data_IF_130837494518
#
_entry.id   IF_130837494518
#
_cell.length_a   1.000
_cell.length_b   1.000
_cell.length_c   1.000
_cell.angle_alpha   90.00
_cell.angle_beta   90.00
_cell.angle_gamma   90.00
#
_symmetry.space_group_name_H-M   'P 1'
#
loop_
_entity.id
_entity.type
_entity.pdbx_description
1 polymer ?
#
# COMPACT_ATOMS: atom_id res chain seq x y z
N UNK A 1 -19.55 9.72 -6.41
CA UNK A 1 -18.85 9.84 -5.53
C UNK A 1 -17.61 9.77 -5.49
N UNK A 2 -16.75 10.23 -5.42
CA UNK A 2 -15.12 10.32 -5.66
C UNK A 2 -14.45 9.18 -4.90
N UNK A 3 -13.80 8.11 -5.42
CA UNK A 3 -13.47 6.89 -5.30
C UNK A 3 -12.61 6.80 -5.57
N UNK A 4 -11.06 6.22 -5.02
CA UNK A 4 -9.96 6.41 -5.35
C UNK A 4 -8.88 5.17 -5.59
N UNK A 5 -10.16 3.89 -5.70
CA UNK A 5 -9.85 2.72 -5.74
C UNK A 5 -9.29 2.52 -6.66
N UNK A 6 -9.88 2.67 -8.07
CA UNK A 6 -9.68 2.63 -9.41
C UNK A 6 -8.31 2.63 -9.91
N UNK A 7 -8.18 4.61 -9.74
CA UNK A 7 -7.33 4.74 -9.82
C UNK A 7 -5.92 4.29 -9.22
N UNK A 8 -5.78 3.45 -7.74
CA UNK A 8 -5.24 3.12 -6.87
C UNK A 8 -4.86 1.44 -7.87
N UNK A 9 -5.54 0.85 -8.38
CA UNK A 9 -5.28 0.05 -9.27
C UNK A 9 -4.51 0.01 -10.56
N UNK A 10 -5.11 1.40 -10.78
CA UNK A 10 -4.03 1.42 -12.13
C UNK A 10 -2.24 2.15 -11.59
N UNK A 11 -2.00 2.60 -10.22
CA UNK A 11 -0.83 3.08 -9.87
C UNK A 11 -0.03 1.43 -9.49
N UNK A 12 -1.01 0.57 -8.81
CA UNK A 12 -0.40 -0.97 -8.93
C UNK A 12 0.03 -1.35 -10.10
N UNK A 13 -0.60 -1.49 -11.24
CA UNK A 13 -0.43 -2.14 -12.29
C UNK A 13 0.58 -1.46 -13.12
N UNK A 14 0.48 -0.12 -12.96
CA UNK A 14 1.04 0.51 -14.35
C UNK A 14 2.49 1.13 -13.89
N UNK A 15 2.45 1.26 -12.72
CA UNK A 15 3.61 2.31 -11.95
C UNK A 15 3.36 3.53 -12.01
N UNK A 16 1.58 4.37 -12.24
CA UNK A 16 1.79 5.40 -12.41
C UNK A 16 1.67 6.40 -11.39
N UNK A 17 2.77 6.41 -10.85
CA UNK A 17 3.34 7.52 -9.88
C UNK A 17 2.92 8.93 -9.64
N UNK A 18 2.23 10.03 -10.88
CA UNK A 18 1.79 10.66 -10.86
C UNK A 18 0.63 10.42 -10.39
N UNK A 19 -0.04 9.35 -10.51
CA UNK A 19 -1.70 9.42 -10.46
C UNK A 19 -1.96 8.93 -8.66
N UNK A 20 -0.39 8.22 -8.24
CA UNK A 20 -0.55 8.29 -7.00
C UNK A 20 -0.49 9.10 -6.01
N UNK A 21 0.49 10.60 -6.78
CA UNK A 21 0.52 11.41 -5.76
C UNK A 21 -0.65 12.39 -6.40
N UNK A 22 -1.35 11.91 -7.01
CA UNK A 22 -2.89 12.84 -7.64
C UNK A 22 -3.65 12.44 -6.20
N UNK A 23 -3.80 11.19 -6.04
CA UNK A 23 -4.85 10.50 -5.28
C UNK A 23 -4.78 10.91 -3.13
N UNK A 24 -3.87 11.56 -3.39
CA UNK A 24 -3.00 11.29 -1.77
C UNK A 24 -3.04 12.91 -1.28
N UNK A 25 -4.05 12.41 0.07
CA UNK A 25 -3.91 14.06 0.48
C UNK A 25 -2.84 14.00 0.90
N UNK A 26 -2.68 15.85 1.17
CA UNK A 26 -1.53 16.23 2.15
C UNK A 26 -1.26 15.86 3.53
N UNK A 27 -2.18 15.39 4.16
CA UNK A 27 -1.98 15.28 5.48
C UNK A 27 -2.35 13.49 5.68
N UNK A 28 -1.84 12.39 4.64
CA UNK A 28 -2.35 11.25 4.53
C UNK A 28 -1.37 10.44 5.77
N UNK A 29 -1.87 9.82 6.07
CA UNK A 29 -0.90 8.72 6.98
C UNK A 29 -0.69 7.46 6.74
N UNK A 30 0.29 7.17 6.78
CA UNK A 30 0.72 5.49 6.06
C UNK A 30 1.12 4.47 7.52
N UNK A 31 0.62 3.51 7.49
CA UNK A 31 0.52 2.61 8.69
C UNK A 31 1.43 1.17 7.88
N UNK A 32 2.72 1.35 8.28
CA UNK A 32 3.53 0.15 8.03
C UNK A 32 3.17 -1.02 9.05
N UNK A 33 3.57 -2.51 7.94
CA UNK A 33 3.12 -3.57 8.41
C UNK A 33 4.38 -3.89 10.01
N UNK A 34 5.48 -3.00 9.56
CA UNK A 34 6.82 -3.57 10.68
C UNK A 34 7.08 -2.83 11.69
N UNK A 35 6.60 -1.29 11.24
CA UNK A 35 7.27 0.05 11.70
C UNK A 35 5.47 0.63 12.72
N UNK A 36 5.15 0.37 14.12
CA UNK A 36 4.60 0.61 14.72
C UNK A 36 3.94 2.08 14.50
N UNK A 37 5.22 2.85 14.62
CA UNK A 37 4.70 4.56 14.60
C UNK A 37 4.54 5.10 13.05
N UNK A 38 3.06 6.11 13.09
CA UNK A 38 2.61 6.05 12.23
C UNK A 38 3.23 6.95 11.09
N UNK A 39 3.35 6.88 9.63
CA UNK A 39 4.48 7.90 8.97
C UNK A 39 3.34 9.26 8.53
N UNK A 40 3.55 10.45 8.90
CA UNK A 40 2.40 11.38 8.26
C UNK A 40 3.17 11.95 7.37
N UNK A 41 2.02 12.45 6.59
CA UNK A 41 2.07 13.26 5.33
C UNK A 41 2.53 12.74 4.13
N UNK A 42 2.36 13.07 3.05
CA UNK A 42 2.45 13.22 1.42
C UNK A 42 3.66 12.45 1.07
N UNK A 43 4.26 13.39 1.34
CA UNK A 43 6.51 12.77 1.04
C UNK A 43 6.41 11.40 1.29
N UNK A 44 6.91 11.71 2.82
CA UNK A 44 6.86 10.13 3.17
C UNK A 44 6.34 8.71 2.69
N UNK A 45 4.16 9.08 2.64
CA UNK A 45 3.95 8.21 2.58
C UNK A 45 4.43 8.09 0.89
N UNK A 46 4.16 9.06 0.10
CA UNK A 46 4.89 8.68 -1.69
C UNK A 46 6.09 7.35 -1.41
N UNK A 47 6.88 7.77 -0.56
CA UNK A 47 8.22 7.38 -0.89
C UNK A 47 7.81 5.41 -0.21
N UNK A 48 7.48 5.63 0.84
CA UNK A 48 6.87 4.01 1.30
C UNK A 48 5.90 3.57 0.22
N UNK A 49 5.04 3.89 -0.46
CA UNK A 49 4.00 3.13 -1.48
C UNK A 49 4.98 3.02 -2.62
N UNK A 50 5.81 3.44 -3.35
CA UNK A 50 6.80 3.93 -4.41
C UNK A 50 7.41 2.51 -3.91
N UNK A 51 8.21 2.65 -2.89
CA UNK A 51 9.37 1.46 -2.70
C UNK A 51 8.67 0.13 -2.54
N UNK A 52 7.50 -0.04 -1.94
CA UNK A 52 6.29 -1.17 -2.12
C UNK A 52 5.96 -1.33 -3.79
N UNK A 53 5.66 -0.32 -4.09
CA UNK A 53 5.28 -1.17 -5.84
C UNK A 53 6.22 -1.79 -6.14
N UNK A 54 7.81 -1.04 -6.04
CA UNK A 54 8.84 -1.65 -6.52
C UNK A 54 8.98 -3.32 -6.45
N UNK A 55 8.92 -3.34 -4.87
CA UNK A 55 9.06 -4.75 -4.27
C UNK A 55 7.72 -5.23 -4.89
N UNK A 56 6.89 -4.94 -4.60
CA UNK A 56 5.34 -5.73 -5.42
C UNK A 56 5.84 -6.43 -6.75
N UNK A 57 5.68 -5.56 -7.49
CA UNK A 57 5.71 -5.80 -9.15
C UNK A 57 6.63 -6.67 -9.56
N UNK A 58 7.80 -6.71 -8.77
CA UNK A 58 8.77 -8.42 -8.75
C UNK A 58 8.46 -9.28 -8.47
N UNK A 59 7.26 -9.33 -7.59
CA UNK A 59 7.13 -10.31 -6.81
C UNK A 59 6.34 -11.57 -6.94
N UNK A 60 5.25 -11.30 -7.98
CA UNK A 60 3.95 -11.83 -8.67
C UNK A 60 3.09 -11.59 -7.83
N UNK A 61 2.73 -10.08 -7.24
CA UNK A 61 1.64 -9.81 -6.63
C UNK A 61 0.19 -9.56 -7.20
N UNK A 62 -0.60 -9.83 -6.33
CA UNK A 62 -1.94 -10.19 -6.76
C UNK A 62 -2.93 -9.57 -5.79
N UNK A 63 -3.88 -8.65 -6.32
CA UNK A 63 -5.04 -8.92 -5.42
C UNK A 63 -6.36 -9.78 -5.57
N UNK A 64 -6.79 -10.35 -4.95
CA UNK A 64 -8.01 -10.89 -4.55
C UNK A 64 -9.35 -10.74 -4.02
N UNK A 65 -9.42 -10.67 -3.02
CA UNK A 65 -10.60 -10.14 -2.51
C UNK A 65 -10.14 -8.41 -1.90
N UNK A 66 -12.08 -7.44 -2.42
CA UNK A 66 -11.99 -6.46 -2.65
C UNK A 66 -13.33 -5.88 -1.73
N UNK A 67 -13.20 -5.48 -0.90
CA UNK A 67 -14.47 -4.68 0.17
C UNK A 67 -14.50 -3.88 0.20
N UNK A 68 -15.68 -3.17 -0.40
CA UNK A 68 -15.67 -1.37 -0.44
C UNK A 68 -16.65 -0.98 0.48
N UNK A 69 -17.14 0.21 1.50
CA UNK A 69 -17.97 0.35 2.18
C UNK A 69 -18.01 1.48 2.46
N UNK A 70 -18.36 2.36 2.09
CA UNK A 70 -18.49 4.05 1.87
C UNK A 70 -16.97 4.39 2.25
N UNK A 71 -16.62 5.57 2.52
CA UNK A 71 -15.21 5.30 2.10
C UNK A 71 -14.09 4.88 2.75
N UNK A 72 -14.22 3.35 3.35
CA UNK A 72 -13.06 2.25 3.11
C UNK A 72 -12.86 1.29 2.30
N UNK A 73 -11.89 1.07 2.20
CA UNK A 73 -11.91 -0.55 0.96
C UNK A 73 -10.40 -1.52 1.54
N UNK A 74 -11.09 -2.27 1.93
CA UNK A 74 -10.11 -3.70 2.65
C UNK A 74 -10.08 -4.34 1.36
N UNK A 75 -8.18 -4.21 0.95
CA UNK A 75 -8.15 -5.17 -0.34
C UNK A 75 -7.20 -6.42 -0.09
N UNK A 76 -7.25 -7.24 0.05
CA UNK A 76 -6.31 -8.53 0.34
C UNK A 76 -5.73 -8.69 -1.00
N UNK A 77 -4.00 -9.18 -0.61
CA UNK A 77 -3.17 -9.61 -1.76
C UNK A 77 -2.25 -10.87 -1.21
N UNK A 78 -1.74 -11.07 -2.33
CA UNK A 78 -1.03 -12.32 -1.61
C UNK A 78 0.52 -12.22 -2.93
N UNK A 79 1.44 -12.31 -2.29
CA UNK A 79 3.17 -12.45 -3.29
C UNK A 79 4.34 -13.35 -2.95
N UNK A 80 4.69 -13.73 -3.46
CA UNK A 80 5.86 -14.84 -3.04
C UNK A 80 7.03 -14.06 -3.22
N UNK A 81 8.02 -13.90 -2.60
CA UNK A 81 9.10 -13.38 -1.88
C UNK A 81 10.31 -14.44 -1.61
N UNK A 82 11.50 -14.86 -1.93
CA UNK A 82 12.43 -16.03 -1.82
C UNK A 82 11.54 -17.20 -1.72
N UNK A 83 11.01 -17.57 -2.07
CA UNK A 83 9.65 -18.95 -1.66
C UNK A 83 9.08 -18.75 -0.70
N UNK A 84 8.95 -17.59 -0.27
CA UNK A 84 8.16 -17.07 0.98
C UNK A 84 6.67 -16.91 0.80
N UNK A 85 5.27 -17.38 1.18
CA UNK A 85 4.15 -16.80 0.72
C UNK A 85 3.59 -16.02 1.24
N UNK A 86 3.45 -14.56 1.05
CA UNK A 86 3.10 -13.81 1.65
C UNK A 86 1.80 -13.07 1.34
N UNK A 87 0.73 -13.00 2.71
CA UNK A 87 -0.53 -12.48 2.32
C UNK A 87 -0.88 -11.38 3.42
N UNK A 88 -1.48 -10.18 2.73
CA UNK A 88 -1.56 -9.38 3.43
C UNK A 88 -3.26 -8.29 3.45
N UNK A 89 -3.40 -7.36 3.46
CA UNK A 89 -4.36 -6.62 3.52
C UNK A 89 -3.97 -5.16 3.52
N UNK A 90 -4.55 -4.35 2.36
CA UNK A 90 -4.36 -3.06 2.78
C UNK A 90 -6.03 -2.49 2.65
N UNK A 91 -6.04 -1.59 3.95
CA UNK A 91 -6.91 -0.88 4.44
C UNK A 91 -6.96 0.62 4.20
N UNK A 92 -7.67 1.13 3.24
CA UNK A 92 -7.59 2.33 2.98
C UNK A 92 -8.78 3.46 3.41
N UNK A 93 -8.65 4.56 3.53
CA UNK A 93 -9.66 5.37 4.12
C UNK A 93 -9.43 7.01 2.96
N UNK A 94 -10.86 7.12 2.73
CA UNK A 94 -10.23 8.37 2.01
C UNK A 94 -12.11 9.77 2.33
N UNK A 95 -11.12 10.94 2.09
CA UNK A 95 -12.48 11.78 2.63
C UNK A 95 -13.27 11.90 0.81
N UNK A 96 -14.30 13.07 1.45
CA UNK A 96 -15.18 13.36 0.67
C UNK A 96 -14.76 14.08 -0.98
N UNK A 97 -13.22 14.14 -1.07
CA UNK A 97 -12.47 14.73 -2.30
C UNK A 97 -11.97 13.46 -2.99
N UNK A 98 -12.47 12.24 -2.28
CA UNK A 98 -11.99 11.53 -3.05
C UNK A 98 -10.21 11.01 -2.92
N UNK A 99 -9.84 11.52 -1.64
CA UNK A 99 -8.33 11.74 -1.39
C UNK A 99 -7.91 10.90 -0.54
N UNK A 100 -6.99 9.91 -0.64
CA UNK A 100 -6.34 8.83 0.64
C UNK A 100 -6.00 9.57 1.78
N UNK A 101 -6.60 9.72 3.13
CA UNK A 101 -6.55 9.70 4.21
C UNK A 101 -5.48 9.02 4.94
N UNK A 102 -6.15 7.64 4.95
CA UNK A 102 -5.39 6.72 5.88
C UNK A 102 -4.34 5.36 5.00
N UNK A 103 -3.64 5.25 5.01
CA UNK A 103 -3.32 3.55 3.88
C UNK A 103 -2.59 2.89 5.13
N UNK A 104 -2.80 1.58 5.68
CA UNK A 104 -2.64 0.83 6.62
C UNK A 104 -2.29 -0.43 5.88
N UNK A 105 -1.03 -1.14 6.11
CA UNK A 105 -0.77 -2.52 5.34
C UNK A 105 -0.71 -3.46 6.91
N UNK A 106 -1.41 -4.49 6.67
CA UNK A 106 -1.22 -5.87 7.86
C UNK A 106 -0.76 -6.75 6.74
N UNK A 107 0.40 -7.38 7.49
CA UNK A 107 1.04 -8.66 6.39
C UNK A 107 0.91 -9.86 7.63
N UNK A 108 0.48 -11.33 6.77
CA UNK A 108 1.41 -12.51 7.30
C UNK A 108 2.13 -13.36 6.69
N UNK A 109 2.56 -14.44 6.75
CA UNK A 109 3.15 -14.56 8.39
C UNK A 109 4.23 -14.06 8.78
N UNK A 110 5.13 -14.24 10.10
CA UNK A 110 5.82 -13.51 10.24
C UNK A 110 7.16 -12.94 9.35
N UNK A 111 7.35 -14.89 9.05
CA UNK A 111 8.44 -14.55 7.92
C UNK A 111 8.58 -13.77 6.70
N UNK A 112 6.89 -13.59 6.27
CA UNK A 112 6.49 -12.65 5.50
C UNK A 112 6.81 -11.24 5.94
N UNK A 113 6.74 -10.99 7.14
CA UNK A 113 6.75 -9.66 7.62
C UNK A 113 8.32 -9.82 7.65
N UNK A 114 8.89 -10.20 8.15
CA UNK A 114 10.93 -9.84 7.86
C UNK A 114 11.23 -9.96 6.82
N UNK A 115 10.74 -10.29 5.56
CA UNK A 115 11.18 -10.25 4.29
C UNK A 115 10.78 -9.00 3.71
N UNK A 116 9.64 -8.55 4.02
CA UNK A 116 9.21 -7.36 3.59
C UNK A 116 10.21 -6.19 4.33
N UNK A 117 10.25 -6.12 5.63
CA UNK A 117 10.84 -5.52 6.15
C UNK A 117 12.69 -5.27 5.80
N UNK A 118 13.19 -6.26 5.34
CA UNK A 118 14.40 -6.14 4.92
C UNK A 118 14.28 -5.53 3.44
N UNK A 119 13.57 -5.97 2.70
CA UNK A 119 13.50 -5.48 1.60
C UNK A 119 13.49 -3.84 1.39
N UNK A 120 12.13 -3.33 2.40
CA UNK A 120 12.01 -1.94 2.26
C UNK A 120 12.81 -1.53 2.74
N UNK A 121 13.66 -1.56 4.02
CA UNK A 121 14.60 -0.89 4.23
C UNK A 121 15.81 -0.88 3.55
N UNK A 122 16.33 -2.07 2.61
CA UNK A 122 17.31 -1.59 1.53
C UNK A 122 16.79 -0.50 0.21
N UNK A 123 15.25 -0.40 0.03
CA UNK A 123 14.87 0.58 -0.76
C UNK A 123 14.46 2.01 -0.48
N UNK A 124 14.89 2.06 1.63
CA UNK A 124 14.40 3.40 1.55
C UNK A 124 15.47 4.36 1.79
N UNK A 125 16.80 3.30 1.76
CA UNK A 125 17.95 4.02 2.11
C UNK A 125 18.75 4.88 1.08
#
# INVERSE_FOLDING_TARGET
MNNPISKWHDVVNLRDYNTLTEILDDHVIFYSPVVYTPQRGKDITLKYLMAASEVFNASNFKYHKEVIHKQHACLEFTLTIEDTDINGIDLISWNDSGLITEFKVFIRPLQGVNIIHKMMGNMLE
#
